data_IF_370340442370
#
_entry.id   IF_370340442370
#
_cell.length_a   1.000
_cell.length_b   1.000
_cell.length_c   1.000
_cell.angle_alpha   90.00
_cell.angle_beta   90.00
_cell.angle_gamma   90.00
#
_symmetry.space_group_name_H-M   'P 1'
#
loop_
_entity.id
_entity.type
_entity.pdbx_description
1 polymer ?
#
# COMPACT_ATOMS: atom_id res chain seq x y z
N UNK A 1 3.76 2.26 17.94
CA UNK A 1 2.83 2.75 16.47
C UNK A 1 3.24 3.92 15.96
N UNK A 2 3.82 3.70 15.02
CA UNK A 2 4.53 5.46 14.56
C UNK A 2 3.18 5.81 13.64
N UNK A 3 2.44 7.29 13.26
CA UNK A 3 1.80 7.56 12.74
C UNK A 3 1.96 7.96 11.52
N UNK A 4 2.03 7.59 10.24
CA UNK A 4 2.37 8.51 8.88
C UNK A 4 0.91 9.16 8.29
N UNK A 5 1.18 10.22 7.48
CA UNK A 5 -0.41 10.52 6.48
C UNK A 5 0.54 10.44 5.05
N UNK A 6 -0.74 10.56 4.20
CA UNK A 6 -0.72 10.63 2.78
C UNK A 6 -1.26 11.44 2.67
N UNK A 7 -1.06 12.42 1.54
CA UNK A 7 -1.31 13.49 0.79
C UNK A 7 -1.83 13.35 -0.65
N UNK A 8 -2.80 13.18 -1.07
CA UNK A 8 -3.08 12.86 -2.37
C UNK A 8 -2.70 14.24 -3.11
N UNK A 9 -2.39 13.87 -4.41
CA UNK A 9 -2.26 14.88 -5.57
C UNK A 9 -3.23 14.64 -6.92
N UNK A 10 -3.62 15.22 -7.93
CA UNK A 10 -3.97 14.30 -8.93
C UNK A 10 -3.01 13.56 -9.65
N UNK A 11 -1.92 13.48 -9.48
CA UNK A 11 -0.96 12.35 -10.02
C UNK A 11 0.00 11.53 -9.10
N UNK A 12 -0.51 11.60 -7.94
CA UNK A 12 0.82 10.74 -6.39
C UNK A 12 -0.60 10.97 -5.42
N UNK A 13 0.10 9.67 -4.79
CA UNK A 13 -0.03 10.03 -3.48
C UNK A 13 1.53 9.63 -2.34
N UNK A 14 1.83 10.86 -1.63
CA UNK A 14 3.32 11.21 -0.78
C UNK A 14 2.62 10.39 0.44
N UNK A 15 3.83 9.43 0.74
CA UNK A 15 3.54 8.82 2.57
C UNK A 15 4.74 9.63 2.98
N UNK A 16 4.33 10.63 3.94
CA UNK A 16 4.98 11.72 4.80
C UNK A 16 5.00 11.33 6.74
N UNK A 17 6.07 10.87 7.07
CA UNK A 17 6.42 10.91 7.99
C UNK A 17 6.18 11.88 9.13
N UNK A 18 6.09 11.84 10.67
CA UNK A 18 5.69 12.95 11.72
C UNK A 18 6.23 14.02 11.35
N UNK A 19 7.92 13.85 11.08
CA UNK A 19 8.50 15.33 10.38
C UNK A 19 8.38 16.25 9.61
N UNK A 20 6.85 15.55 8.51
CA UNK A 20 7.18 15.68 7.33
C UNK A 20 7.85 15.05 6.01
N UNK A 21 8.78 14.41 6.84
CA UNK A 21 9.52 13.90 6.01
C UNK A 21 9.12 12.57 4.67
N UNK A 22 9.43 13.07 3.48
CA UNK A 22 8.55 11.80 2.54
C UNK A 22 9.64 10.60 3.06
N UNK A 23 8.55 9.32 2.64
CA UNK A 23 8.99 7.99 2.82
C UNK A 23 9.37 7.14 1.79
N UNK A 24 8.51 7.86 0.24
CA UNK A 24 8.13 7.06 -0.64
C UNK A 24 6.47 7.83 -1.25
N UNK A 25 6.17 7.72 -2.47
CA UNK A 25 5.28 8.15 -3.12
C UNK A 25 5.06 6.35 -4.05
N UNK A 26 3.47 6.98 -4.30
CA UNK A 26 2.64 6.12 -5.39
C UNK A 26 2.31 7.24 -6.35
N UNK A 27 2.94 6.69 -7.80
CA UNK A 27 2.73 7.84 -8.98
C UNK A 27 1.80 6.80 -9.84
N UNK A 28 0.90 7.56 -9.95
CA UNK A 28 -0.30 7.21 -10.66
C UNK A 28 -0.45 7.61 -12.46
N UNK A 29 -0.93 6.53 -12.89
CA UNK A 29 -0.64 6.34 -14.64
C UNK A 29 -1.73 7.21 -15.01
N UNK A 30 -1.21 7.77 -16.08
CA UNK A 30 -2.31 8.59 -17.04
C UNK A 30 -4.09 8.06 -16.91
N UNK A 31 -3.93 7.10 -17.10
CA UNK A 31 -5.25 6.49 -17.16
C UNK A 31 -5.51 5.21 -15.57
N UNK A 32 -6.64 5.16 -14.85
CA UNK A 32 -6.72 4.75 -14.22
C UNK A 32 -6.34 3.51 -13.69
N UNK A 33 -5.44 3.38 -12.69
CA UNK A 33 -4.51 2.35 -12.59
C UNK A 33 -3.19 1.67 -13.75
N UNK A 34 -3.09 2.21 -14.59
CA UNK A 34 -2.11 1.74 -15.28
C UNK A 34 -1.09 2.53 -15.51
N UNK A 35 0.59 1.78 -15.78
CA UNK A 35 1.41 2.10 -15.51
C UNK A 35 1.48 2.96 -13.61
N UNK A 36 1.24 1.86 -12.45
CA UNK A 36 0.95 2.61 -11.35
C UNK A 36 2.55 2.16 -10.91
N UNK A 37 3.15 3.28 -10.42
CA UNK A 37 4.50 3.07 -9.98
C UNK A 37 4.77 3.26 -8.44
N UNK A 38 5.40 2.56 -7.75
CA UNK A 38 5.78 2.76 -6.07
C UNK A 38 7.67 3.71 -6.15
N UNK A 39 7.45 5.15 -5.43
CA UNK A 39 8.48 5.17 -5.90
C UNK A 39 9.81 5.54 -4.25
N UNK A 40 10.66 4.85 -3.85
CA UNK A 40 11.01 4.68 -2.70
C UNK A 40 12.39 5.57 -2.92
N UNK A 41 12.78 6.64 -2.36
CA UNK A 41 14.14 7.28 -2.95
C UNK A 41 15.06 7.11 -4.36
N UNK A 42 15.39 6.60 -4.40
CA UNK A 42 16.05 6.87 -6.06
C UNK A 42 15.28 5.64 -6.65
N UNK A 43 14.75 4.08 -6.43
CA UNK A 43 14.25 3.13 -6.55
C UNK A 43 12.76 3.46 -7.38
N UNK A 44 12.17 2.81 -8.44
CA UNK A 44 10.96 2.83 -9.07
C UNK A 44 10.97 1.33 -9.17
N UNK A 45 9.62 1.07 -8.61
CA UNK A 45 8.69 -0.18 -8.70
C UNK A 45 7.23 -0.43 -9.53
N UNK A 46 7.44 -1.36 -10.29
CA UNK A 46 6.03 -1.48 -10.98
C UNK A 46 5.24 -2.18 -11.02
N UNK A 47 3.56 -1.24 -10.68
CA UNK A 47 2.95 -2.10 -10.25
C UNK A 47 1.92 -2.68 -11.71
N UNK A 48 1.67 -3.83 -11.27
CA UNK A 48 0.74 -4.49 -12.40
C UNK A 48 -0.24 -5.53 -11.74
N UNK A 49 -1.95 -5.04 -12.36
CA UNK A 49 -2.89 -5.84 -11.59
C UNK A 49 -2.89 -7.48 -12.31
N UNK A 50 -3.10 -8.21 -11.77
CA UNK A 50 -3.16 -9.35 -11.71
C UNK A 50 -4.91 -10.03 -11.47
N UNK A 51 -5.22 -11.41 -12.16
CA UNK A 51 -5.93 -12.27 -12.05
C UNK A 51 -6.94 -12.08 -12.58
N UNK A 52 -8.21 -12.81 -12.26
CA UNK A 52 -9.50 -12.25 -13.19
C UNK A 52 -10.32 -10.88 -12.36
N UNK A 53 -11.20 -10.09 -12.77
CA UNK A 53 -11.39 -9.15 -12.38
C UNK A 53 -10.25 -8.25 -11.59
N UNK A 54 -9.07 -8.37 -11.73
CA UNK A 54 -7.61 -7.63 -11.12
C UNK A 54 -7.63 -7.65 -9.71
N UNK A 55 -8.28 -8.88 -9.15
CA UNK A 55 -8.20 -9.13 -7.46
C UNK A 55 -6.73 -9.58 -6.97
N UNK A 56 -5.57 -9.29 -7.80
CA UNK A 56 -3.77 -9.44 -7.52
C UNK A 56 -3.12 -8.47 -7.91
N UNK A 57 -2.21 -8.01 -7.28
CA UNK A 57 -1.05 -7.34 -7.84
C UNK A 57 -0.05 -7.89 -7.39
N UNK A 58 0.63 -7.66 -8.54
CA UNK A 58 2.84 -7.57 -8.32
C UNK A 58 3.10 -6.68 -8.38
N UNK A 59 4.18 -6.65 -7.99
CA UNK A 59 5.22 -5.59 -7.67
C UNK A 59 6.44 -5.77 -8.04
N UNK A 60 7.25 -5.30 -9.13
CA UNK A 60 8.41 -5.74 -9.90
C UNK A 60 9.52 -4.52 -9.58
N UNK A 61 10.32 -5.01 -9.37
CA UNK A 61 11.97 -3.62 -9.17
C UNK A 61 12.00 -3.82 -10.44
N UNK A 62 13.17 -2.52 -10.43
CA UNK A 62 13.93 -2.04 -11.90
C UNK A 62 14.30 -2.79 -12.63
N UNK A 63 14.81 -4.09 -12.40
CA UNK A 63 15.20 -5.97 -12.98
C UNK A 63 14.09 -6.50 -13.26
N UNK A 64 13.08 -6.12 -13.20
CA UNK A 64 11.92 -6.91 -13.81
C UNK A 64 11.51 -8.22 -12.82
N UNK A 65 12.36 -8.05 -11.58
CA UNK A 65 12.00 -9.30 -10.30
C UNK A 65 10.63 -9.33 -9.40
N UNK A 66 10.05 -9.85 -9.24
CA UNK A 66 9.18 -9.57 -8.86
C UNK A 66 9.11 -9.89 -6.89
N UNK A 67 8.61 -8.63 -6.34
CA UNK A 67 9.43 -8.67 -5.21
C UNK A 67 8.13 -8.65 -4.42
N UNK A 68 6.71 -8.40 -4.81
CA UNK A 68 5.95 -8.49 -3.95
C UNK A 68 4.42 -8.91 -4.59
N UNK A 69 3.62 -9.45 -3.95
CA UNK A 69 1.99 -10.09 -4.35
C UNK A 69 0.90 -9.85 -3.20
N UNK A 70 0.37 -9.12 -4.03
CA UNK A 70 -1.47 -8.66 -2.93
C UNK A 70 -2.21 -10.43 -4.01
N UNK A 71 -2.50 -11.20 -2.99
CA UNK A 71 -3.34 -11.77 -3.55
C UNK A 71 -5.06 -11.81 -3.08
N UNK A 72 -5.34 -10.91 -3.31
CA UNK A 72 -7.10 -10.74 -2.80
C UNK A 72 -7.66 -12.08 -2.52
N UNK A 73 -7.63 -13.15 -3.08
CA UNK A 73 -8.39 -14.25 -3.29
C UNK A 73 -8.31 -15.11 -1.68
N UNK A 74 -6.93 -14.82 -1.23
CA UNK A 74 -6.95 -15.29 0.18
C UNK A 74 -6.01 -14.81 1.32
N UNK A 75 -6.42 -13.20 0.75
CA UNK A 75 -6.26 -12.40 1.87
C UNK A 75 -5.10 -12.17 2.10
N UNK A 76 -4.33 -12.35 1.11
CA UNK A 76 -2.47 -12.12 1.54
C UNK A 76 -1.70 -11.16 0.79
N UNK A 77 -0.45 -10.85 1.49
CA UNK A 77 0.50 -10.61 0.42
C UNK A 77 1.91 -11.44 0.66
N UNK A 78 2.41 -11.30 -0.14
CA UNK A 78 3.50 -12.38 -0.04
C UNK A 78 4.54 -11.75 -0.62
N UNK A 79 5.89 -11.20 0.63
CA UNK A 79 7.34 -10.23 -0.33
C UNK A 79 8.49 -11.38 -0.44
N UNK A 80 9.10 -10.64 -1.43
CA UNK A 80 10.14 -11.85 -1.96
C UNK A 80 11.29 -11.31 -2.01
N UNK A 81 11.88 -11.35 -0.30
CA UNK A 81 13.03 -10.40 0.04
C UNK A 81 14.10 -11.70 -0.10
N UNK A 82 15.07 -11.69 0.69
CA UNK A 82 16.61 -12.87 1.01
C UNK A 82 15.72 -13.92 1.34
N UNK A 83 14.73 -13.74 2.68
CA UNK A 83 13.45 -15.06 2.37
C UNK A 83 12.16 -14.27 1.99
N UNK A 84 10.72 -15.50 1.63
CA UNK A 84 9.69 -15.07 1.52
C UNK A 84 9.26 -15.12 3.00
N UNK A 85 8.36 -13.73 2.84
CA UNK A 85 7.53 -13.37 3.66
C UNK A 85 5.89 -13.47 3.31
N UNK A 86 4.90 -14.12 4.58
CA UNK A 86 3.68 -13.91 4.15
C UNK A 86 3.41 -13.25 5.17
N UNK A 87 2.10 -12.72 4.71
CA UNK A 87 0.99 -11.60 5.51
C UNK A 87 -0.37 -11.83 5.72
N UNK A 88 -0.98 -11.44 6.22
CA UNK A 88 -2.60 -11.55 5.81
C UNK A 88 -3.20 -10.11 6.61
N UNK A 89 -3.77 -9.42 5.69
CA UNK A 89 -4.35 -8.32 5.38
C UNK A 89 -6.35 -8.60 5.66
N UNK A 90 -6.90 -7.76 6.92
CA UNK A 90 -8.25 -7.55 6.74
C UNK A 90 -8.57 -6.73 6.68
N UNK A 91 -9.72 -6.19 6.29
CA UNK A 91 -10.38 -5.39 6.04
C UNK A 91 -11.83 -5.09 7.02
N UNK A 92 -11.55 -4.26 7.74
CA UNK A 92 -12.70 -3.55 9.43
C UNK A 92 -13.51 -2.74 9.03
N UNK A 93 -14.87 -3.23 9.08
CA UNK A 93 -15.66 -1.73 9.24
C UNK A 93 -16.46 -2.19 8.03
N UNK A 94 -17.95 -1.31 8.13
CA UNK A 94 -18.91 -1.15 6.95
C UNK A 94 -18.92 0.23 6.02
N UNK A 95 -18.36 0.61 7.54
CA UNK A 95 -18.73 2.49 7.00
C UNK A 95 -17.51 3.29 7.29
N UNK A 96 -16.58 2.35 8.11
CA UNK A 96 -14.99 3.21 8.03
C UNK A 96 -14.32 2.00 7.70
N UNK A 97 -13.84 2.26 6.18
CA UNK A 97 -13.16 1.33 5.45
C UNK A 97 -11.29 1.29 6.24
N UNK A 98 -11.32 0.12 7.16
CA UNK A 98 -10.27 0.63 7.82
C UNK A 98 -9.43 -1.06 7.01
N UNK A 99 -8.00 -1.06 6.60
CA UNK A 99 -7.43 -2.23 6.30
C UNK A 99 -6.16 -2.11 7.44
N UNK A 100 -5.90 -3.73 7.72
CA UNK A 100 -5.00 -4.43 8.35
C UNK A 100 -4.16 -4.75 7.93
N UNK A 101 -2.91 -4.56 8.73
CA UNK A 101 -1.75 -5.95 7.86
C UNK A 101 -1.14 -6.41 9.16
N UNK A 102 -1.33 -7.63 8.96
CA UNK A 102 -0.62 -8.74 10.35
C UNK A 102 0.60 -9.87 9.56
N UNK A 103 1.86 -9.78 10.71
CA UNK A 103 2.51 -10.98 10.42
C UNK A 103 1.67 -12.74 10.49
N UNK A 104 2.66 -13.23 10.36
CA UNK A 104 2.20 -15.02 11.20
C UNK A 104 1.87 -14.92 12.29
N UNK A 105 2.56 -14.04 13.29
CA UNK A 105 2.31 -13.91 14.08
C UNK A 105 1.09 -13.45 15.39
N UNK A 106 -0.50 -12.70 14.14
CA UNK A 106 -0.94 -12.40 14.53
C UNK A 106 -0.40 -10.91 14.74
N UNK A 107 0.58 -10.16 14.76
CA UNK A 107 0.74 -9.26 15.08
C UNK A 107 0.03 -7.98 13.81
N UNK A 108 -0.05 -6.76 14.31
CA UNK A 108 -0.43 -5.79 13.69
C UNK A 108 0.67 -4.68 13.18
N UNK A 109 1.19 -4.80 12.00
CA UNK A 109 2.21 -4.39 11.55
C UNK A 109 1.48 -2.84 10.63
N UNK A 110 0.81 -2.68 10.12
CA UNK A 110 0.23 -1.76 9.40
C UNK A 110 -0.98 -1.60 9.51
N UNK A 111 -1.63 -0.22 10.03
CA UNK A 111 -3.37 0.24 9.93
C UNK A 111 -3.24 1.16 9.13
N UNK A 112 -4.42 1.28 8.05
CA UNK A 112 -4.75 2.55 6.93
C UNK A 112 -6.25 2.80 7.27
N UNK A 113 -6.24 4.07 7.73
CA UNK A 113 -7.63 4.60 7.77
C UNK A 113 -7.95 5.68 6.89
N UNK A 114 -8.86 6.07 6.19
CA UNK A 114 -8.95 7.84 5.67
C UNK A 114 -9.88 8.03 6.23
N UNK A 115 -9.85 9.62 6.54
CA UNK A 115 -11.10 10.73 7.04
C UNK A 115 -11.41 11.36 5.75
N UNK A 116 -12.32 11.29 5.31
CA UNK A 116 -12.73 12.75 4.14
C UNK A 116 -13.11 14.42 4.94
N UNK A 117 -12.68 15.14 4.48
CA UNK A 117 -12.55 16.27 4.88
C UNK A 117 -12.49 17.34 4.02
N UNK A 118 -14.04 17.90 4.02
CA UNK A 118 -14.00 18.84 2.56
C UNK A 118 -14.21 17.55 1.70
N UNK A 119 -13.69 18.48 0.10
CA UNK A 119 -12.80 17.93 -0.97
C UNK A 119 -11.99 17.00 -0.94
N UNK A 120 -11.32 17.02 0.25
CA UNK A 120 -10.14 15.97 0.72
C UNK A 120 -9.83 14.90 0.94
N UNK A 121 -9.45 13.74 0.44
CA UNK A 121 -9.46 12.36 1.51
C UNK A 121 -8.09 12.83 2.60
N UNK A 122 -7.32 11.85 3.70
CA UNK A 122 -6.60 12.31 4.18
C UNK A 122 -6.62 10.94 4.56
N UNK A 123 -5.39 10.24 4.57
CA UNK A 123 -4.99 8.66 4.59
C UNK A 123 -4.08 8.94 5.88
N UNK A 124 -4.14 7.88 7.12
CA UNK A 124 -3.66 7.88 8.42
C UNK A 124 -2.84 6.51 7.59
N UNK A 125 -1.37 6.20 8.16
CA UNK A 125 -1.13 4.96 8.22
C UNK A 125 -0.60 5.28 9.61
N UNK A 126 -0.66 3.94 10.32
CA UNK A 126 -0.43 4.03 11.64
C UNK A 126 0.59 2.68 11.29
N UNK A 127 1.83 2.60 11.41
CA UNK A 127 2.93 1.59 11.56
C UNK A 127 3.59 0.95 12.83
N UNK A 128 3.90 -0.38 13.03
CA UNK A 128 4.49 -0.46 13.92
C UNK A 128 5.91 -0.35 13.94
N UNK A 129 6.27 -0.05 15.29
CA UNK A 129 7.66 0.63 15.45
C UNK A 129 8.67 -0.14 14.89
N UNK A 130 8.91 -1.43 15.14
CA UNK A 130 9.96 -2.38 14.51
C UNK A 130 9.66 -2.71 12.77
N UNK A 131 8.44 -2.29 12.36
CA UNK A 131 8.74 -2.75 10.78
C UNK A 131 8.67 -1.21 9.63
N UNK A 132 9.75 -1.66 9.42
CA UNK A 132 10.32 -0.70 8.19
C UNK A 132 10.30 -0.92 7.07
N UNK A 133 9.49 -1.91 6.53
CA UNK A 133 9.10 -2.13 5.13
C UNK A 133 8.56 -1.49 4.64
N UNK A 134 8.96 -0.29 3.77
CA UNK A 134 8.47 0.44 2.89
C UNK A 134 7.73 0.08 1.65
N UNK A 135 8.39 -0.76 0.55
CA UNK A 135 7.45 -1.37 -0.07
C UNK A 135 6.62 -1.86 0.12
N UNK A 136 6.36 -2.84 1.10
CA UNK A 136 4.93 -3.67 1.62
C UNK A 136 4.16 -2.67 2.57
N UNK A 137 4.85 -1.15 3.10
CA UNK A 137 3.34 -0.42 3.65
C UNK A 137 3.17 0.44 2.20
N UNK A 138 3.56 0.90 1.44
CA UNK A 138 3.34 1.90 0.29
C UNK A 138 2.31 0.53 -0.80
N UNK A 139 2.76 -0.27 -0.85
CA UNK A 139 1.64 -1.29 -1.48
C UNK A 139 0.39 -1.61 -0.75
N UNK A 140 0.26 -1.98 0.30
CA UNK A 140 -0.86 -1.76 1.65
C UNK A 140 -1.66 -1.02 1.45
N UNK A 141 -0.88 0.83 0.95
CA UNK A 141 -1.55 1.59 0.75
C UNK A 141 -2.25 2.58 -0.66
N UNK A 142 -1.33 1.33 -1.80
CA UNK A 142 -2.31 1.46 -3.15
C UNK A 142 -3.21 0.49 -3.23
N UNK A 143 -3.13 -0.70 -2.94
CA UNK A 143 -4.05 -1.56 -2.64
C UNK A 143 -5.92 -0.72 -1.72
N UNK A 144 -5.46 -0.42 -0.57
CA UNK A 144 -6.05 0.39 -0.50
C UNK A 144 -6.72 2.00 -1.18
N UNK A 145 -6.17 2.34 -1.59
CA UNK A 145 -6.52 3.50 -1.88
C UNK A 145 -7.37 3.05 -3.65
N UNK A 146 -6.87 2.15 -4.16
CA UNK A 146 -7.69 1.41 -5.58
C UNK A 146 -9.06 1.17 -5.07
N UNK A 147 -8.83 0.15 -3.73
CA UNK A 147 -10.35 -0.17 -3.51
C UNK A 147 -11.29 0.63 -2.97
N UNK A 148 -11.15 1.67 -3.01
CA UNK A 148 -11.80 3.25 -2.52
C UNK A 148 -12.34 3.52 -3.42
N UNK A 149 -11.35 4.06 -5.00
CA UNK A 149 -11.59 4.66 -5.90
C UNK A 149 -12.96 4.09 -6.92
N UNK A 150 -12.77 2.54 -6.89
CA UNK A 150 -13.49 1.39 -7.36
C UNK A 150 -15.13 1.66 -6.65
N UNK A 151 -15.35 2.31 -6.36
CA UNK A 151 -16.80 1.83 -5.30
C UNK A 151 -17.17 3.15 -5.40
#
# INVERSE_FOLDING_TARGET
>A
MKVFKANESSSSLQLLNEKQEQMGELLFGFIGGLNDRIKIGNEVYMIKGTGFLWMGTNIFDASGRLVLKFDASKSRVFYYGETTEIYTYQHKGWLSKKLNLYNWEDQLLVSLHHKQKFLKTIYTVEIDEDFNNSIIILSCLNFYHTGLSSG
#
